data_IF_839417032565
#
_entry.id   IF_839417032565
#
_cell.length_a   1.000
_cell.length_b   1.000
_cell.length_c   1.000
_cell.angle_alpha   90.00
_cell.angle_beta   90.00
_cell.angle_gamma   90.00
#
_symmetry.space_group_name_H-M   'P 1'
#
loop_
_entity.id
_entity.type
_entity.pdbx_description
1 polymer ?
#
# COMPACT_ATOMS: atom_id res chain seq x y z
N UNK A 1 16.36 -12.07 63.20
CA UNK A 1 15.61 -12.51 62.36
C UNK A 1 14.16 -11.90 62.37
N UNK A 2 14.50 -10.96 60.88
CA UNK A 2 13.17 -10.36 60.11
C UNK A 2 11.74 -10.03 61.10
N UNK A 3 11.87 -8.72 60.51
CA UNK A 3 11.86 -7.60 59.80
C UNK A 3 10.07 -7.00 59.79
N UNK A 4 9.82 -6.15 61.00
CA UNK A 4 9.41 -4.80 60.22
C UNK A 4 8.02 -4.45 59.60
N UNK A 5 7.07 -3.69 60.95
CA UNK A 5 6.82 -2.54 60.69
C UNK A 5 6.42 -1.98 59.82
N UNK A 6 5.73 -0.88 59.23
CA UNK A 6 4.37 -0.21 60.25
C UNK A 6 3.22 0.42 59.06
N UNK A 7 2.09 0.13 58.64
CA UNK A 7 1.09 0.93 59.81
C UNK A 7 1.44 2.25 60.05
N UNK A 8 0.63 3.63 59.37
CA UNK A 8 -0.67 3.55 58.86
C UNK A 8 -1.28 4.75 58.40
N UNK A 9 -2.51 5.09 57.19
CA UNK A 9 -3.52 5.52 57.31
C UNK A 9 -3.00 6.94 57.90
N UNK A 10 -3.16 8.24 56.88
CA UNK A 10 -4.79 9.32 57.21
C UNK A 10 -4.67 10.64 55.56
N UNK A 11 -5.91 10.72 55.40
CA UNK A 11 -6.32 11.95 54.47
C UNK A 11 -6.25 13.16 55.37
N UNK A 12 -7.14 13.93 54.42
CA UNK A 12 -7.31 14.64 53.44
C UNK A 12 -6.90 16.55 53.37
N UNK A 13 -7.29 17.11 52.70
CA UNK A 13 -7.65 18.64 52.72
C UNK A 13 -6.91 19.98 52.40
N UNK A 14 -6.92 20.78 51.79
CA UNK A 14 -6.85 22.05 51.85
C UNK A 14 -5.74 23.01 51.18
N UNK A 15 -5.59 23.48 50.45
CA UNK A 15 -4.86 24.80 50.00
C UNK A 15 -3.84 25.99 50.81
N UNK A 16 -2.86 26.31 49.77
CA UNK A 16 -2.54 27.50 50.17
C UNK A 16 -1.77 27.84 48.62
N UNK A 17 -1.44 29.08 48.19
CA UNK A 17 -0.69 29.59 46.86
C UNK A 17 0.81 30.18 47.54
N UNK A 18 1.60 30.45 46.99
CA UNK A 18 2.68 31.89 47.06
C UNK A 18 3.54 31.19 45.47
N UNK A 19 3.16 32.13 44.68
CA UNK A 19 4.13 32.18 43.47
C UNK A 19 5.36 33.06 43.68
N UNK A 20 6.77 32.81 43.50
CA UNK A 20 7.45 33.82 42.84
C UNK A 20 8.05 34.26 41.95
N UNK A 21 7.39 35.69 41.67
CA UNK A 21 8.05 36.43 40.64
C UNK A 21 8.38 37.61 40.96
N UNK A 22 9.92 37.63 40.50
CA UNK A 22 10.36 38.57 40.12
C UNK A 22 11.40 38.78 38.72
N UNK A 23 11.60 40.29 37.97
CA UNK A 23 11.39 40.21 36.67
C UNK A 23 12.97 40.36 36.14
N UNK A 24 12.63 40.22 34.55
CA UNK A 24 13.60 41.65 33.91
C UNK A 24 12.80 42.29 32.70
N UNK A 25 12.01 42.46 32.43
CA UNK A 25 11.58 43.14 30.55
C UNK A 25 12.43 44.47 30.64
N UNK A 26 12.54 44.86 29.31
CA UNK A 26 13.30 45.79 28.18
C UNK A 26 14.10 46.25 28.36
N UNK A 27 14.75 46.51 27.12
CA UNK A 27 15.34 47.53 26.15
C UNK A 27 15.03 46.88 24.64
N UNK A 28 14.43 47.35 23.57
CA UNK A 28 14.57 47.80 22.41
C UNK A 28 15.91 48.03 21.31
N UNK A 29 14.92 47.56 20.42
CA UNK A 29 15.17 47.96 19.20
C UNK A 29 16.55 47.08 18.48
N UNK A 30 16.59 46.29 17.52
CA UNK A 30 17.31 46.22 15.85
C UNK A 30 16.42 44.85 15.60
N UNK A 31 16.61 44.79 14.22
CA UNK A 31 16.76 44.63 12.85
C UNK A 31 15.84 42.73 12.85
N UNK A 32 15.03 43.71 11.87
CA UNK A 32 14.24 42.52 10.72
C UNK A 32 15.43 41.70 9.93
N UNK A 33 15.21 40.23 9.70
CA UNK A 33 15.08 39.53 9.33
C UNK A 33 16.77 38.82 9.09
N UNK A 34 17.10 37.81 9.12
CA UNK A 34 16.64 36.18 8.73
C UNK A 34 16.84 35.25 9.41
N UNK A 35 16.04 33.98 8.94
CA UNK A 35 16.58 32.69 8.94
C UNK A 35 15.47 31.47 8.46
N UNK A 36 15.53 31.60 7.02
CA UNK A 36 15.60 29.90 6.37
C UNK A 36 15.85 28.78 6.86
N UNK A 37 14.54 28.02 7.46
CA UNK A 37 14.57 26.88 8.12
C UNK A 37 14.38 26.27 7.00
N UNK A 38 15.45 25.45 6.25
CA UNK A 38 15.93 24.30 5.47
C UNK A 38 15.40 22.98 6.42
N UNK A 39 14.14 22.50 5.92
CA UNK A 39 13.73 21.00 6.41
C UNK A 39 14.73 20.29 5.73
N UNK A 40 15.77 19.86 6.56
CA UNK A 40 16.09 18.40 6.41
C UNK A 40 15.15 17.32 6.19
N UNK A 41 15.49 16.74 5.35
CA UNK A 41 14.79 15.27 4.24
C UNK A 41 15.28 14.38 5.41
N UNK A 42 14.18 13.16 5.88
CA UNK A 42 14.60 12.62 7.07
C UNK A 42 15.45 11.18 6.28
N UNK A 43 16.30 10.73 6.97
CA UNK A 43 17.18 9.70 6.18
C UNK A 43 16.09 8.50 6.48
N UNK A 44 16.30 7.76 5.71
CA UNK A 44 15.28 5.39 5.80
C UNK A 44 16.87 5.18 6.04
N UNK A 45 16.12 4.29 6.69
CA UNK A 45 16.90 3.26 7.57
C UNK A 45 17.50 2.16 6.36
N UNK A 46 18.29 1.47 6.07
CA UNK A 46 19.05 0.59 5.39
C UNK A 46 18.25 -0.78 6.33
N UNK A 47 18.34 -1.83 4.97
CA UNK A 47 18.20 -2.70 5.41
C UNK A 47 17.86 -4.18 4.18
N UNK A 48 18.77 -4.23 3.49
CA UNK A 48 19.56 -5.35 2.86
C UNK A 48 20.94 -5.57 2.43
N UNK A 49 21.74 -6.43 2.23
CA UNK A 49 23.00 -6.46 1.43
C UNK A 49 23.00 -6.24 -0.16
N UNK A 50 23.95 -5.40 -0.36
CA UNK A 50 23.45 -5.81 -2.23
C UNK A 50 24.67 -6.72 -2.70
N UNK A 51 24.05 -7.99 -2.89
CA UNK A 51 24.23 -8.82 -4.05
C UNK A 51 23.97 -7.75 -5.50
N UNK A 52 25.39 -7.48 -6.32
CA UNK A 52 25.09 -6.51 -7.08
C UNK A 52 24.31 -7.43 -8.07
N UNK A 53 22.79 -7.45 -8.12
CA UNK A 53 22.32 -8.20 -8.91
C UNK A 53 21.49 -6.78 -9.64
N UNK A 54 21.36 -7.46 -11.18
CA UNK A 54 20.86 -6.45 -11.87
C UNK A 54 19.20 -6.07 -11.81
N UNK A 55 19.40 -4.83 -11.44
CA UNK A 55 18.20 -4.47 -11.09
C UNK A 55 17.11 -4.23 -12.26
N UNK A 56 16.23 -5.23 -12.55
CA UNK A 56 15.36 -5.24 -13.55
C UNK A 56 13.65 -4.34 -13.49
N UNK A 57 13.09 -3.86 -14.32
CA UNK A 57 12.06 -3.41 -14.26
C UNK A 57 11.15 -4.70 -14.79
N UNK A 58 10.28 -4.96 -13.59
CA UNK A 58 9.37 -6.18 -14.33
C UNK A 58 8.05 -5.47 -14.06
N UNK A 59 6.67 -6.06 -14.94
CA UNK A 59 5.76 -5.78 -14.69
C UNK A 59 4.96 -6.99 -14.87
N UNK A 60 3.58 -7.08 -14.26
CA UNK A 60 3.01 -8.39 -13.75
C UNK A 60 1.52 -7.85 -14.63
N UNK A 61 0.75 -8.46 -15.38
CA UNK A 61 -0.24 -8.47 -15.89
C UNK A 61 -1.03 -9.46 -15.34
N UNK A 62 -1.98 -8.69 -14.58
CA UNK A 62 -3.27 -10.08 -14.36
C UNK A 62 -4.48 -9.49 -14.97
N UNK A 63 -5.10 -10.59 -15.58
CA UNK A 63 -6.32 -11.19 -16.34
C UNK A 63 -7.48 -11.51 -15.75
N UNK A 64 -8.43 -11.51 -15.32
CA UNK A 64 -9.19 -12.23 -15.64
C UNK A 64 -11.03 -11.63 -15.56
N UNK A 65 -11.56 -12.63 -14.92
CA UNK A 65 -13.37 -11.94 -15.27
C UNK A 65 -13.90 -11.81 -13.98
N UNK A 66 -13.29 -12.28 -13.05
CA UNK A 66 -14.09 -12.41 -11.76
C UNK A 66 -13.16 -10.82 -11.04
N UNK A 67 -13.72 -10.39 -10.44
CA UNK A 67 -13.11 -8.82 -9.54
C UNK A 67 -12.79 -9.16 -8.32
N UNK A 68 -13.63 -9.83 -7.07
CA UNK A 68 -12.81 -10.45 -5.87
C UNK A 68 -11.76 -11.77 -5.85
N UNK A 69 -11.38 -12.18 -6.88
CA UNK A 69 -10.08 -12.96 -6.73
C UNK A 69 -9.25 -12.20 -7.16
N UNK A 70 -9.23 -11.11 -8.43
CA UNK A 70 -8.21 -10.45 -8.82
C UNK A 70 -7.97 -9.27 -7.40
N UNK A 71 -8.55 -8.98 -6.78
CA UNK A 71 -8.90 -8.02 -5.81
C UNK A 71 -7.82 -8.93 -4.30
N UNK A 72 -8.28 -10.05 -4.11
CA UNK A 72 -6.92 -10.79 -3.44
C UNK A 72 -5.57 -11.06 -4.35
N UNK A 73 -5.54 -11.95 -5.14
CA UNK A 73 -4.47 -11.57 -5.42
C UNK A 73 -3.60 -10.13 -5.63
N UNK A 74 -4.11 -9.57 -6.02
CA UNK A 74 -3.07 -8.11 -5.70
C UNK A 74 -2.67 -7.50 -4.55
N UNK A 75 -3.83 -8.05 -3.32
CA UNK A 75 -3.15 -7.93 -1.92
C UNK A 75 -2.56 -8.42 -1.37
N UNK A 76 -2.16 -9.61 -1.98
CA UNK A 76 -1.53 -10.65 -1.39
C UNK A 76 0.03 -10.55 -2.65
N UNK A 77 0.11 -9.96 -3.56
CA UNK A 77 1.14 -9.60 -4.08
C UNK A 77 1.98 -8.95 -3.75
N UNK A 78 1.40 -7.88 -2.99
CA UNK A 78 1.41 -6.68 -2.51
C UNK A 78 2.23 -6.70 -0.97
N UNK A 79 1.63 -8.07 -0.19
CA UNK A 79 1.61 -8.00 1.07
C UNK A 79 3.53 -8.76 0.67
N UNK A 80 3.36 -9.66 0.13
CA UNK A 80 4.47 -10.85 -0.27
C UNK A 80 5.59 -9.95 -0.16
N UNK A 81 5.35 -8.73 -1.52
CA UNK A 81 6.61 -7.59 -1.92
C UNK A 81 6.95 -6.69 -1.18
N UNK A 82 5.91 -6.22 0.11
CA UNK A 82 6.23 -5.65 1.39
C UNK A 82 7.56 -6.34 2.02
N UNK A 83 7.36 -7.74 2.84
CA UNK A 83 7.82 -8.63 3.09
C UNK A 83 9.12 -8.67 2.64
N UNK A 84 8.85 -8.72 1.53
CA UNK A 84 10.65 -8.63 0.44
C UNK A 84 11.35 -7.57 0.62
N UNK A 85 10.90 -6.40 0.97
CA UNK A 85 10.76 -5.11 0.86
C UNK A 85 11.56 -4.18 -0.50
N UNK A 86 11.00 -5.02 -1.48
CA UNK A 86 10.90 -4.57 -2.85
C UNK A 86 9.98 -3.41 -3.17
N UNK A 87 10.94 -2.87 -4.06
CA UNK A 87 10.24 -1.32 -4.16
C UNK A 87 8.70 -1.65 -5.58
N UNK A 88 7.83 -1.28 -4.71
CA UNK A 88 6.43 -1.34 -5.66
C UNK A 88 5.47 -0.43 -5.66
N UNK A 89 5.24 -0.64 -6.79
CA UNK A 89 4.31 0.52 -7.85
C UNK A 89 3.06 -0.23 -7.32
N UNK A 90 2.16 0.40 -6.74
CA UNK A 90 0.50 0.03 -6.22
C UNK A 90 -0.05 -0.33 -7.74
N UNK A 91 -1.52 -1.29 -7.35
CA UNK A 91 -1.80 -2.10 -8.97
C UNK A 91 -2.65 -0.85 -9.30
N UNK A 92 -2.29 -0.93 -10.45
CA UNK A 92 -2.80 0.18 -12.05
C UNK A 92 -3.89 -0.84 -12.00
N UNK A 93 -5.04 0.36 -11.89
CA UNK A 93 -6.57 -0.50 -13.18
C UNK A 93 -6.39 -0.21 -13.97
N UNK A 94 -6.44 -1.12 -14.71
CA UNK A 94 -6.49 -0.50 -16.47
C UNK A 94 -8.54 -0.72 -16.97
N UNK A 95 -8.64 0.09 -17.74
CA UNK A 95 -10.37 0.64 -17.91
C UNK A 95 -10.57 -0.99 -18.30
N UNK A 96 -11.61 -1.84 -17.99
CA UNK A 96 -12.71 -2.99 -18.36
C UNK A 96 -12.61 -3.12 -19.66
N UNK A 97 -12.33 -3.95 -20.22
CA UNK A 97 -12.80 -4.56 -21.61
C UNK A 97 -14.24 -5.26 -21.57
N UNK A 98 -15.34 -4.53 -22.20
CA UNK A 98 -16.81 -5.48 -22.54
C UNK A 98 -16.81 -5.59 -24.21
N UNK A 99 -16.80 -7.22 -23.71
CA UNK A 99 -17.28 -7.79 -24.73
C UNK A 99 -18.37 -8.47 -24.82
N UNK A 100 -19.12 -7.13 -26.12
CA UNK A 100 -21.10 -7.18 -26.20
C UNK A 100 -21.24 -8.28 -27.47
N UNK A 101 -22.04 -9.18 -26.88
CA UNK A 101 -22.12 -10.22 -28.06
C UNK A 101 -24.36 -9.95 -28.25
N UNK A 102 -25.26 -9.27 -29.59
CA UNK A 102 -26.06 -9.60 -29.72
C UNK A 102 -26.98 -10.32 -30.31
N UNK A 103 -27.41 -11.31 -30.41
CA UNK A 103 -27.99 -12.20 -30.77
C UNK A 103 -29.26 -12.52 -30.58
N UNK A 104 -30.14 -12.99 -31.65
CA UNK A 104 -31.74 -13.59 -31.29
C UNK A 104 -31.33 -14.31 -30.43
N UNK A 105 -32.73 -14.37 -29.66
CA UNK A 105 -33.11 -15.38 -28.60
C UNK A 105 -33.80 -16.72 -29.47
N UNK A 106 -34.59 -16.48 -30.43
CA UNK A 106 -35.36 -17.68 -31.33
C UNK A 106 -34.07 -18.20 -32.40
N UNK A 107 -34.33 -19.88 -32.32
CA UNK A 107 -33.18 -20.07 -32.78
C UNK A 107 -34.18 -19.98 -34.65
N UNK A 108 -35.48 -19.85 -35.33
CA UNK A 108 -36.09 -19.75 -36.05
C UNK A 108 -36.22 -18.22 -36.51
N UNK A 109 -36.84 -17.68 -37.73
CA UNK A 109 -37.29 -16.53 -38.22
C UNK A 109 -39.22 -16.03 -37.31
N UNK A 110 -39.22 -16.81 -37.01
CA UNK A 110 -41.06 -16.89 -36.83
C UNK A 110 -40.68 -16.20 -35.45
N UNK A 111 -41.83 -15.17 -34.99
CA UNK A 111 -42.25 -14.76 -34.04
C UNK A 111 -41.83 -13.26 -33.41
N UNK A 112 -41.85 -12.93 -31.93
CA UNK A 112 -41.02 -11.82 -31.88
C UNK A 112 -40.17 -11.12 -32.26
N UNK A 113 -39.34 -10.24 -32.74
CA UNK A 113 -37.71 -10.18 -32.58
C UNK A 113 -37.11 -9.50 -31.44
N UNK A 114 -37.21 -10.52 -30.72
CA UNK A 114 -36.33 -10.51 -28.92
C UNK A 114 -34.68 -10.84 -29.56
N UNK A 115 -34.15 -10.29 -28.57
CA UNK A 115 -32.87 -9.77 -28.59
C UNK A 115 -31.85 -10.26 -27.67
N UNK A 116 -31.26 -11.10 -26.82
CA UNK A 116 -30.31 -11.36 -25.82
C UNK A 116 -29.33 -10.10 -26.20
N UNK A 117 -28.52 -9.30 -24.84
CA UNK A 117 -27.19 -8.66 -24.83
C UNK A 117 -26.11 -9.45 -23.74
N UNK A 118 -25.42 -10.51 -23.83
CA UNK A 118 -24.89 -11.06 -23.40
C UNK A 118 -23.14 -10.00 -23.27
N UNK A 119 -22.71 -9.80 -22.22
CA UNK A 119 -22.14 -9.20 -21.94
C UNK A 119 -20.94 -9.90 -21.10
N UNK A 120 -19.54 -10.01 -21.15
CA UNK A 120 -18.05 -10.54 -20.51
C UNK A 120 -17.38 -9.34 -20.51
N UNK A 121 -16.59 -8.93 -19.04
CA UNK A 121 -16.01 -8.15 -18.43
C UNK A 121 -14.55 -8.78 -18.34
N UNK A 122 -13.29 -8.21 -18.85
CA UNK A 122 -12.74 -8.38 -18.68
C UNK A 122 -11.59 -7.64 -18.13
N UNK A 123 -11.21 -7.53 -16.62
CA UNK A 123 -10.57 -6.92 -15.38
C UNK A 123 -9.12 -7.24 -16.02
N UNK A 124 -8.53 -6.30 -16.38
CA UNK A 124 -6.77 -6.17 -16.44
C UNK A 124 -6.48 -5.05 -15.27
N UNK A 125 -5.07 -6.01 -14.50
CA UNK A 125 -4.40 -5.51 -13.34
C UNK A 125 -2.92 -5.45 -13.83
N UNK A 126 -2.47 -4.24 -13.52
CA UNK A 126 -0.77 -3.72 -13.57
C UNK A 126 0.04 -3.66 -12.51
N UNK A 127 1.13 -4.54 -12.06
CA UNK A 127 1.91 -3.71 -11.03
C UNK A 127 2.93 -4.16 -11.20
N UNK A 128 3.84 -3.15 -10.90
CA UNK A 128 5.31 -2.99 -11.42
C UNK A 128 6.12 -3.33 -10.07
N UNK A 129 7.32 -4.33 -10.19
CA UNK A 129 8.37 -4.33 -9.79
C UNK A 129 9.72 -4.17 -10.16
N UNK A 130 10.65 -3.31 -9.12
CA UNK A 130 12.20 -3.22 -9.43
C UNK A 130 12.75 -4.18 -8.02
N UNK A 131 13.06 -4.93 -8.61
CA UNK A 131 13.69 -6.68 -8.31
C UNK A 131 14.48 -7.06 -9.11
N UNK A 132 15.72 -8.45 -8.80
CA UNK A 132 16.40 -9.35 -9.98
C UNK A 132 15.02 -10.30 -9.95
N UNK A 133 15.54 -10.79 -11.36
CA UNK A 133 14.57 -12.05 -12.09
C UNK A 133 13.91 -13.32 -11.13
N UNK A 134 15.30 -13.34 -9.71
CA UNK A 134 15.20 -14.39 -9.01
C UNK A 134 14.14 -14.59 -8.02
N UNK A 135 14.06 -13.43 -6.93
CA UNK A 135 13.30 -12.67 -5.93
C UNK A 135 11.63 -12.62 -7.00
N UNK A 136 11.57 -12.22 -8.08
CA UNK A 136 9.93 -12.43 -8.60
C UNK A 136 9.71 -13.45 -9.04
N UNK A 137 10.15 -15.05 -8.62
CA UNK A 137 9.92 -15.74 -9.34
C UNK A 137 9.23 -16.36 -8.28
N UNK A 138 10.13 -16.06 -7.14
CA UNK A 138 9.49 -16.53 -5.41
C UNK A 138 8.41 -15.65 -4.99
N UNK A 139 8.00 -14.45 -5.97
CA UNK A 139 6.60 -13.96 -5.45
C UNK A 139 5.97 -14.37 -6.72
N UNK A 140 5.84 -14.43 -7.09
CA UNK A 140 4.73 -15.38 -8.68
C UNK A 140 4.17 -16.96 -7.89
N UNK A 141 5.42 -17.39 -7.60
CA UNK A 141 4.75 -18.95 -6.57
C UNK A 141 4.05 -18.83 -5.57
N UNK A 142 3.29 -17.42 -5.08
CA UNK A 142 2.51 -17.54 -3.84
C UNK A 142 1.37 -17.81 -5.00
N UNK A 143 -0.06 -18.44 -4.12
CA UNK A 143 -1.34 -18.80 -5.04
C UNK A 143 -1.68 -18.27 -6.15
N UNK A 144 -2.46 -18.69 -7.07
CA UNK A 144 -3.29 -18.03 -8.07
C UNK A 144 -4.44 -18.66 -7.99
N UNK A 145 -5.59 -17.48 -7.46
CA UNK A 145 -6.57 -18.01 -7.68
C UNK A 145 -7.07 -18.42 -8.89
N UNK A 146 -8.40 -19.83 -8.43
CA UNK A 146 -8.33 -20.13 -10.13
C UNK A 146 -8.97 -19.15 -10.87
N UNK A 147 -9.01 -19.14 -12.32
CA UNK A 147 -10.01 -17.95 -13.13
C UNK A 147 -8.70 -16.78 -13.19
N UNK A 148 -7.38 -16.73 -12.27
CA UNK A 148 -6.41 -15.67 -12.98
C UNK A 148 -5.78 -16.06 -13.63
N UNK A 149 -5.52 -15.11 -14.70
CA UNK A 149 -3.94 -15.14 -15.44
C UNK A 149 -2.93 -14.12 -14.93
N UNK A 150 -1.80 -14.77 -14.59
CA UNK A 150 -0.77 -13.89 -14.72
C UNK A 150 0.06 -13.87 -15.80
N UNK A 151 0.95 -12.75 -16.07
CA UNK A 151 1.94 -12.78 -16.64
C UNK A 151 3.05 -11.69 -16.53
N UNK A 152 4.23 -12.11 -16.58
CA UNK A 152 5.27 -11.64 -16.55
C UNK A 152 6.19 -11.09 -17.50
N UNK A 153 6.51 -9.69 -17.57
CA UNK A 153 7.23 -9.37 -18.17
C UNK A 153 8.21 -8.69 -17.84
N UNK A 154 9.17 -8.92 -18.28
CA UNK A 154 10.99 -8.63 -18.10
C UNK A 154 11.37 -7.36 -18.97
N UNK A 155 11.42 -6.19 -18.62
CA UNK A 155 11.98 -4.89 -19.54
C UNK A 155 13.57 -4.75 -19.07
N UNK A 156 14.46 -5.54 -20.00
CA UNK A 156 15.53 -5.08 -20.36
C UNK A 156 15.65 -4.11 -21.20
N UNK A 157 16.24 -3.10 -21.06
CA UNK A 157 16.74 -1.50 -21.51
C UNK A 157 17.36 -1.42 -21.13
#
# INVERSE_FOLDING_TARGET
MELRCFVTLTSPTLEWIVLVDIDIFSLCSSRKYPRFIMSFPPKKEAGSAPTDEVVHKIRITLTSRNVHNLEKVCADLKKASLDKKLHVSGPVRLPTKKLRITTRKAPSGEGTNTWDRFEMRIHKRLIDLHAPSDVVKQVTSIPIEPGVEAQVTINDR
#
